data_IF_949523443701
#
_entry.id   IF_949523443701
#
_cell.length_a   1.000
_cell.length_b   1.000
_cell.length_c   1.000
_cell.angle_alpha   90.00
_cell.angle_beta   90.00
_cell.angle_gamma   90.00
#
_symmetry.space_group_name_H-M   'P 1'
#
loop_
_entity.id
_entity.type
_entity.pdbx_description
1 polymer ?
#
# COMPACT_ATOMS: atom_id res chain seq x y z
N UNK A 1 3.70 18.28 8.94
CA UNK A 1 4.47 18.49 7.26
C UNK A 1 3.16 17.50 6.18
N UNK A 2 3.43 17.70 5.18
CA UNK A 2 2.60 16.97 4.37
C UNK A 2 3.53 15.52 4.58
N UNK A 3 1.90 14.61 4.13
CA UNK A 3 2.71 12.80 3.84
C UNK A 3 3.23 12.65 2.97
N UNK A 4 4.29 12.02 3.20
CA UNK A 4 4.96 11.39 2.52
C UNK A 4 4.63 10.31 1.30
N UNK A 5 4.79 10.10 -0.03
CA UNK A 5 4.16 9.41 -0.72
C UNK A 5 5.20 8.32 -1.27
N UNK A 6 5.43 7.04 -0.88
CA UNK A 6 6.93 6.57 -1.50
C UNK A 6 6.32 5.11 -2.54
N UNK A 7 7.18 5.04 -3.43
CA UNK A 7 7.10 3.96 -4.39
C UNK A 7 7.57 2.59 -3.83
N UNK A 8 7.21 1.70 -3.83
CA UNK A 8 7.66 0.10 -2.92
C UNK A 8 8.16 -0.50 -4.23
N UNK A 9 6.96 -1.46 -4.99
CA UNK A 9 7.17 -2.09 -6.01
C UNK A 9 6.29 -1.66 -7.17
N UNK A 10 6.59 -2.10 -8.18
CA UNK A 10 5.27 -2.50 -9.41
C UNK A 10 4.65 -1.25 -9.17
N UNK A 11 3.21 -1.63 -8.81
CA UNK A 11 2.08 -0.69 -8.61
C UNK A 11 1.40 -0.41 -6.95
N UNK A 12 2.23 -0.38 -6.44
CA UNK A 12 2.00 -0.62 -5.01
C UNK A 12 2.97 0.94 -4.59
N UNK A 13 1.87 1.76 -3.44
CA UNK A 13 2.49 2.65 -2.86
C UNK A 13 2.42 2.62 -1.27
N UNK A 14 2.94 3.57 -0.96
CA UNK A 14 3.08 3.64 0.60
C UNK A 14 2.58 5.15 1.23
N UNK A 15 1.41 5.76 1.47
CA UNK A 15 1.52 7.33 1.84
C UNK A 15 2.21 6.83 3.43
N UNK A 16 2.66 7.72 3.80
CA UNK A 16 3.29 7.81 5.58
C UNK A 16 3.04 8.88 6.18
N UNK A 17 1.84 9.20 6.74
CA UNK A 17 1.27 10.06 7.88
C UNK A 17 1.88 9.83 9.17
N UNK A 18 2.88 10.68 9.57
CA UNK A 18 3.51 10.36 11.16
C UNK A 18 3.99 8.68 11.03
N UNK A 19 3.65 8.47 12.41
CA UNK A 19 4.16 6.71 12.37
C UNK A 19 3.43 5.97 11.73
N UNK A 20 2.04 6.23 10.93
CA UNK A 20 1.27 5.42 10.17
C UNK A 20 1.51 5.18 8.60
N UNK A 21 1.03 3.91 8.29
CA UNK A 21 1.69 3.53 6.75
C UNK A 21 0.54 2.89 6.53
N UNK A 22 0.05 2.98 4.95
CA UNK A 22 -1.33 2.94 4.37
C UNK A 22 -0.74 2.37 2.66
N UNK A 23 -0.82 1.29 2.77
CA UNK A 23 -0.27 0.35 1.63
C UNK A 23 -1.64 0.94 0.56
N UNK A 24 -1.17 0.81 -1.13
CA UNK A 24 -2.42 1.55 -1.81
C UNK A 24 -1.47 1.31 -3.25
N UNK A 25 -2.50 1.41 -3.97
CA UNK A 25 -2.07 1.83 -5.54
C UNK A 25 -3.04 2.54 -6.18
N UNK A 26 -2.98 2.85 -7.55
CA UNK A 26 -4.35 3.04 -8.18
C UNK A 26 -4.66 2.56 -9.27
N UNK A 27 -6.07 2.69 -9.60
CA UNK A 27 -6.96 2.23 -10.09
C UNK A 27 -7.29 2.55 -11.42
N UNK A 28 -8.15 2.64 -12.01
CA UNK A 28 -8.46 3.58 -13.05
C UNK A 28 -9.70 4.12 -12.81
N UNK A 29 -10.23 5.11 -13.30
CA UNK A 29 -11.22 5.99 -13.13
C UNK A 29 -10.67 6.73 -11.87
N UNK A 30 -9.17 7.25 -11.54
CA UNK A 30 -9.25 8.00 -10.30
C UNK A 30 -9.43 7.41 -8.99
N UNK A 31 -9.42 6.13 -8.77
CA UNK A 31 -9.83 5.61 -7.55
C UNK A 31 -8.46 5.42 -6.80
N UNK A 32 -8.50 5.09 -6.02
CA UNK A 32 -7.44 4.38 -5.05
C UNK A 32 -7.84 3.30 -3.93
N UNK A 33 -7.08 2.67 -4.38
CA UNK A 33 -7.36 0.87 -3.54
C UNK A 33 -6.30 0.87 -2.33
N UNK A 34 -6.84 0.83 -0.93
CA UNK A 34 -6.12 0.85 0.44
C UNK A 34 -5.81 -0.75 0.24
N UNK A 35 -4.91 -1.04 1.14
CA UNK A 35 -4.54 -2.86 0.88
C UNK A 35 -4.35 -2.71 2.03
N UNK A 36 -3.65 -2.35 2.65
CA UNK A 36 -3.11 -2.76 4.10
C UNK A 36 -2.72 -1.69 5.04
N UNK A 37 -2.96 -1.70 6.10
CA UNK A 37 -2.10 -0.51 7.05
C UNK A 37 -1.81 -0.93 8.05
N UNK A 38 -0.33 -0.67 8.54
CA UNK A 38 -0.08 -0.60 9.52
C UNK A 38 0.85 0.50 10.47
N UNK A 39 0.90 0.10 12.42
CA UNK A 39 1.84 1.23 13.06
C UNK A 39 3.53 0.89 13.00
N UNK A 40 4.16 1.90 12.22
CA UNK A 40 5.56 1.93 12.23
C UNK A 40 6.29 1.86 13.18
N UNK A 41 7.05 0.74 13.44
CA UNK A 41 7.10 0.57 15.22
C UNK A 41 9.39 0.03 14.37
N UNK A 42 10.09 -0.33 13.36
CA UNK A 42 11.37 -0.06 13.18
C UNK A 42 11.34 1.31 11.83
N UNK A 43 13.12 0.84 11.71
CA UNK A 43 13.74 2.22 10.77
C UNK A 43 12.99 1.57 9.45
N UNK A 44 12.90 0.18 8.91
CA UNK A 44 12.69 -0.03 7.43
C UNK A 44 11.26 -0.30 7.35
N UNK A 45 10.33 -0.48 6.34
CA UNK A 45 9.21 -1.59 6.00
C UNK A 45 9.68 -2.56 6.41
N UNK A 46 9.00 -3.43 7.35
CA UNK A 46 9.11 -4.89 7.19
C UNK A 46 8.95 -5.62 5.72
N UNK A 47 9.18 -6.60 5.26
CA UNK A 47 8.65 -7.26 4.24
C UNK A 47 7.66 -7.83 4.38
N UNK A 48 6.94 -8.63 5.94
CA UNK A 48 5.96 -8.93 5.77
C UNK A 48 4.35 -8.45 5.62
N UNK A 49 4.85 -6.97 5.75
CA UNK A 49 3.54 -5.71 5.73
C UNK A 49 3.65 -5.58 4.21
N UNK A 50 4.81 -5.60 3.56
CA UNK A 50 4.92 -5.16 1.99
C UNK A 50 4.18 -6.67 1.58
N UNK A 51 4.42 -8.02 1.46
CA UNK A 51 3.87 -8.88 1.45
C UNK A 51 2.32 -9.52 1.69
N UNK A 52 2.06 -8.92 2.77
CA UNK A 52 0.49 -8.86 3.12
C UNK A 52 -0.05 -7.91 2.40
N UNK A 53 0.36 -6.57 1.80
CA UNK A 53 -0.56 -5.84 0.64
C UNK A 53 -0.33 -6.25 -0.27
N UNK A 54 1.04 -6.43 -0.73
CA UNK A 54 1.02 -7.21 -2.54
C UNK A 54 -0.17 -8.37 -2.60
N UNK A 55 -0.35 -9.58 -1.08
CA UNK A 55 -1.16 -10.72 -1.44
C UNK A 55 -2.66 -10.02 -1.27
N UNK A 56 -2.88 -8.54 -0.75
CA UNK A 56 -4.21 -8.36 -0.78
C UNK A 56 -4.42 -7.70 -2.33
N UNK A 57 -3.36 -7.18 -2.96
CA UNK A 57 -3.43 -6.43 -4.29
C UNK A 57 -3.61 -7.30 -5.26
N UNK A 58 -3.14 -8.70 -5.39
CA UNK A 58 -3.41 -9.96 -6.33
C UNK A 58 -4.84 -10.31 -6.12
N UNK A 59 -4.80 -10.21 -4.65
CA UNK A 59 -6.78 -10.65 -4.19
C UNK A 59 -7.72 -9.90 -4.83
N UNK A 60 -7.17 -8.36 -4.82
CA UNK A 60 -8.41 -7.48 -5.14
C UNK A 60 -8.43 -7.31 -7.10
N UNK A 61 -7.32 -7.67 -7.29
CA UNK A 61 -7.44 -7.42 -8.83
C UNK A 61 -8.16 -8.87 -9.47
N UNK A 62 -7.80 -10.21 -8.72
CA UNK A 62 -8.28 -11.38 -9.41
C UNK A 62 -10.00 -10.88 -9.13
N UNK A 63 -10.57 -10.59 -7.89
CA UNK A 63 -12.09 -9.90 -7.93
C UNK A 63 -12.65 -8.98 -8.98
N UNK A 64 -11.41 -8.14 -8.83
CA UNK A 64 -12.74 -7.06 -10.25
C UNK A 64 -11.42 -6.82 -11.37
N UNK A 65 -10.96 -7.66 -11.83
CA UNK A 65 -10.51 -7.77 -12.65
C UNK A 65 -11.25 -8.99 -14.06
N UNK A 66 -12.25 -8.69 -13.94
CA UNK A 66 -13.30 -9.76 -15.09
C UNK A 66 -13.65 -9.17 -16.21
#
# INVERSE_FOLDING_TARGET
>A
GNPIVKHIQGDLWELRPLNNRIFFFYWKDNKFVLLHYYIKKTQKTPHREINKALANMHDWLERNNS
#
